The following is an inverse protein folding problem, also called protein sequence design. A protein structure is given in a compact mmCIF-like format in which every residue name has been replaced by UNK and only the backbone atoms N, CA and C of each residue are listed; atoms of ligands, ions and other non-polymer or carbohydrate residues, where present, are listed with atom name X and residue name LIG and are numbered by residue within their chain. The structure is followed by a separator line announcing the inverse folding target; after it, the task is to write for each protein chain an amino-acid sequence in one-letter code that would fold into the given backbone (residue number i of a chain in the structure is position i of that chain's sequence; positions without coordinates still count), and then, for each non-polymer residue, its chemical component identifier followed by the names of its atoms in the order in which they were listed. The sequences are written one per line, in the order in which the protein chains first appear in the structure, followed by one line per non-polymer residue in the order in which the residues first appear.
data_IF_660578597721
#
_entry.id   IF_660578597721
#
_cell.length_a   1.000
_cell.length_b   1.000
_cell.length_c   1.000
_cell.angle_alpha   90.00
_cell.angle_beta   90.00
_cell.angle_gamma   90.00
#
_symmetry.space_group_name_H-M   'P 1'
#
loop_
_entity.id
_entity.type
_entity.pdbx_description
1 polymer ?
#
# COMPACT_ATOMS: atom_id res chain seq x y z
N UNK A 1 16.72 -9.75 7.08
CA UNK A 1 15.46 -11.24 6.18
C UNK A 1 14.58 -10.68 6.20
N UNK A 2 13.96 -10.80 5.26
CA UNK A 2 12.53 -10.01 4.90
C UNK A 2 11.51 -11.29 5.75
N UNK A 3 10.90 -10.58 6.36
CA UNK A 3 9.73 -12.02 7.34
C UNK A 3 8.42 -11.26 6.80
N UNK A 4 7.66 -12.66 6.67
CA UNK A 4 6.52 -12.61 6.28
C UNK A 4 5.84 -11.95 7.52
N UNK A 5 4.65 -10.72 7.07
CA UNK A 5 3.65 -10.78 8.20
C UNK A 5 2.23 -10.82 8.20
N UNK A 6 1.58 -11.56 8.54
CA UNK A 6 -0.01 -12.32 8.23
C UNK A 6 -0.75 -11.59 9.39
N UNK A 7 -2.08 -11.63 8.85
CA UNK A 7 -2.73 -11.35 10.08
C UNK A 7 -4.35 -10.86 9.22
N UNK A 8 -5.32 -10.53 9.69
CA UNK A 8 -6.72 -10.87 9.58
C UNK A 8 -7.30 -9.06 10.18
N UNK A 9 -7.93 -9.14 9.44
CA UNK A 9 -9.18 -7.84 9.45
C UNK A 9 -9.87 -6.53 8.46
N UNK A 10 -9.73 -5.70 9.02
CA UNK A 10 -10.31 -4.70 7.24
C UNK A 10 -9.15 -4.22 6.47
N UNK A 11 -9.42 -4.02 5.48
CA UNK A 11 -8.51 -4.28 4.45
C UNK A 11 -9.00 -3.48 3.21
N UNK A 12 -8.61 -2.09 2.90
CA UNK A 12 -9.03 -1.06 1.96
C UNK A 12 -8.03 -1.46 1.16
N UNK A 13 -8.86 -1.59 -0.53
CA UNK A 13 -8.28 -1.80 -1.35
C UNK A 13 -8.17 -0.99 -2.57
N UNK A 14 -7.30 -0.18 -3.20
CA UNK A 14 -7.61 0.68 -4.35
C UNK A 14 -6.74 0.77 -5.45
N UNK A 15 -7.00 1.34 -6.45
CA UNK A 15 -5.99 1.93 -7.75
C UNK A 15 -5.27 2.65 -7.16
N UNK A 16 -4.05 2.76 -7.76
CA UNK A 16 -2.91 4.18 -7.17
C UNK A 16 -2.31 4.44 -8.67
N UNK A 17 -2.34 5.60 -8.74
CA UNK A 17 -1.18 6.60 -9.80
C UNK A 17 -0.17 6.52 -9.14
N UNK A 18 0.57 5.60 -9.26
CA UNK A 18 1.89 6.15 -8.69
C UNK A 18 3.21 6.68 -9.64
N UNK A 19 2.77 7.24 -11.06
CA UNK A 19 3.93 7.69 -11.91
C UNK A 19 3.11 8.56 -12.91
N UNK A 20 2.87 9.66 -12.58
CA UNK A 20 1.97 10.74 -13.54
C UNK A 20 2.47 10.90 -14.69
N UNK A 21 4.21 10.83 -15.30
CA UNK A 21 4.48 10.68 -16.66
C UNK A 21 3.90 10.13 -17.51
N UNK A 22 3.66 8.37 -17.12
CA UNK A 22 3.77 7.20 -17.80
C UNK A 22 2.48 7.12 -17.91
N UNK A 23 1.65 7.25 -16.62
CA UNK A 23 0.18 6.96 -15.80
C UNK A 23 0.07 6.04 -15.78
N UNK A 24 1.38 5.22 -15.21
CA UNK A 24 1.21 4.01 -14.76
C UNK A 24 0.25 3.81 -13.27
N UNK A 25 -0.18 2.70 -13.21
CA UNK A 25 -0.82 2.07 -11.96
C UNK A 25 -0.70 0.99 -11.16
N UNK A 26 -0.92 0.77 -10.24
CA UNK A 26 -0.94 -0.39 -9.60
C UNK A 26 -2.07 -0.52 -8.68
N UNK A 27 -2.23 -1.86 -7.93
CA UNK A 27 -3.05 -1.53 -6.49
C UNK A 27 -2.53 -2.00 -5.62
N UNK A 28 -3.16 -0.90 -4.60
CA UNK A 28 -2.53 -0.83 -3.11
C UNK A 28 -3.60 -1.53 -2.48
N UNK A 29 -2.86 -2.31 -1.50
CA UNK A 29 -3.43 -2.73 0.08
C UNK A 29 -3.17 -2.32 0.87
N UNK A 30 -4.33 -1.57 2.26
CA UNK A 30 -4.09 -1.04 2.78
C UNK A 30 -4.80 -1.80 4.30
N UNK A 31 -4.07 -2.04 5.53
CA UNK A 31 -4.43 -2.40 6.65
C UNK A 31 -3.96 -2.03 7.93
N UNK A 32 -3.88 -2.59 9.34
CA UNK A 32 -3.88 -1.93 9.96
C UNK A 32 -3.11 -3.47 10.78
N UNK A 33 -2.29 -3.10 11.86
CA UNK A 33 -2.15 -4.42 12.42
C UNK A 33 -1.69 -3.64 13.95
N UNK A 34 -1.28 -4.59 15.17
CA UNK A 34 -0.89 -3.85 16.60
C UNK A 34 -2.08 -2.69 17.32
N UNK A 35 -3.33 -3.36 17.01
CA UNK A 35 -4.16 -2.46 17.54
C UNK A 35 -4.17 -1.16 16.64
N UNK A 36 -3.93 -1.30 15.61
CA UNK A 36 -4.23 0.15 15.06
C UNK A 36 -2.64 0.81 15.01
N UNK A 37 -1.35 0.66 15.74
CA UNK A 37 -0.70 1.19 15.87
C UNK A 37 0.66 0.88 14.51
N UNK A 38 0.44 -0.19 13.85
CA UNK A 38 0.67 -0.38 12.65
C UNK A 38 0.16 -0.22 11.61
N UNK A 39 0.40 0.76 10.47
CA UNK A 39 -0.15 1.19 9.05
C UNK A 39 0.93 -0.03 8.22
N UNK A 40 0.21 -1.27 7.92
CA UNK A 40 0.99 -2.07 6.60
C UNK A 40 0.02 -1.51 5.33
N UNK A 41 0.81 -1.33 4.56
CA UNK A 41 0.62 -1.68 3.30
C UNK A 41 0.97 -2.44 1.94
N UNK A 42 0.76 -3.00 0.92
CA UNK A 42 1.17 -3.27 0.25
C UNK A 42 0.27 -3.64 -1.24
N UNK A 43 1.42 -3.93 -2.53
CA UNK A 43 1.06 -4.06 -3.72
C UNK A 43 0.41 -5.34 -4.00
N UNK A 44 -0.91 -5.29 -4.21
CA UNK A 44 -1.37 -6.46 -4.67
C UNK A 44 -1.17 -6.90 -6.22
N UNK A 45 -0.28 -7.91 -6.48
CA UNK A 45 0.21 -8.45 -7.62
C UNK A 45 -1.18 -8.26 -9.23
N UNK A 46 -0.22 -7.42 -10.10
CA UNK A 46 -1.49 -7.80 -11.49
C UNK A 46 -0.55 -8.72 -12.62
N UNK A 47 -0.81 -9.99 -12.87
CA UNK A 47 -0.01 -10.20 -13.90
C UNK A 47 -0.10 -9.14 -15.17
N UNK A 48 1.27 -9.16 -15.71
CA UNK A 48 1.39 -8.31 -17.08
C UNK A 48 1.11 -6.45 -16.76
N UNK A 49 1.75 -6.69 -15.67
CA UNK A 49 1.65 -5.17 -15.28
C UNK A 49 2.93 -4.70 -14.84
N UNK A 50 3.41 -4.43 -16.10
CA UNK A 50 5.20 -4.08 -16.23
C UNK A 50 5.26 -3.08 -15.24
N UNK A 51 4.75 -2.19 -15.31
CA UNK A 51 4.77 -0.59 -13.82
C UNK A 51 4.71 -0.84 -12.84
N UNK A 52 4.18 -2.34 -12.10
CA UNK A 52 4.03 -2.38 -10.42
C UNK A 52 5.66 -1.58 -10.10
N UNK A 53 5.21 -1.33 -8.90
CA UNK A 53 6.82 -0.34 -8.31
C UNK A 53 7.82 -1.11 -7.69
N UNK A 54 7.55 -2.48 -7.40
CA UNK A 54 8.39 -3.04 -7.08
C UNK A 54 8.36 -2.77 -4.74
N UNK A 55 9.47 -1.66 -4.90
CA UNK A 55 9.56 -1.18 -3.24
C UNK A 55 8.58 -0.14 -3.35
N UNK A 56 8.20 -0.12 -2.22
CA UNK A 56 6.94 0.79 -1.85
C UNK A 56 7.73 2.33 -1.26
N UNK A 57 8.57 1.86 -0.34
CA UNK A 57 9.45 2.97 0.10
C UNK A 57 10.53 3.67 -0.86
N UNK A 58 10.79 2.79 -2.02
CA UNK A 58 11.62 3.57 -3.52
C UNK A 58 10.87 4.38 -3.89
N UNK A 59 9.21 3.87 -4.27
CA UNK A 59 8.21 4.70 -4.96
C UNK A 59 8.20 5.81 -3.62
N UNK A 60 7.74 5.63 -2.34
CA UNK A 60 7.75 7.03 -1.86
C UNK A 60 8.60 8.14 -1.64
N UNK A 61 10.19 7.82 -1.98
CA UNK A 61 10.80 8.29 -1.82
C UNK A 61 11.04 9.43 -3.67
N UNK A 62 10.66 8.47 -4.24
CA UNK A 62 10.27 9.71 -6.04
C UNK A 62 9.47 11.09 -5.98
N UNK A 63 8.43 10.59 -5.18
CA UNK A 63 7.26 11.61 -5.27
C UNK A 63 7.48 12.81 -4.48
N UNK A 64 8.71 13.02 -3.92
CA UNK A 64 9.41 14.10 -3.08
C UNK A 64 8.49 14.71 -1.76
N UNK A 65 9.14 14.97 -0.79
CA UNK A 65 8.42 15.74 0.28
C UNK A 65 8.15 16.78 0.31
N UNK A 66 6.77 17.45 0.29
CA UNK A 66 6.33 19.12 0.69
C UNK A 66 6.88 19.33 1.65
N UNK A 67 7.72 20.20 2.04
CA UNK A 67 7.63 21.06 3.45
C UNK A 67 8.95 20.05 4.34
N UNK A 68 9.28 20.94 5.35
CA UNK A 68 10.50 20.58 6.10
C UNK A 68 9.47 19.38 7.14
N UNK A 69 9.48 18.33 6.65
CA UNK A 69 8.87 16.88 7.85
C UNK A 69 10.56 16.59 8.19
N UNK A 70 10.28 16.75 9.72
CA UNK A 70 11.72 16.22 10.32
C UNK A 70 12.01 15.08 10.43
N UNK A 71 13.16 14.27 10.31
CA UNK A 71 13.11 12.99 10.41
C UNK A 71 14.41 12.42 9.28
N UNK A 72 14.38 11.48 9.61
CA UNK A 72 15.63 10.70 7.83
C UNK A 72 14.62 10.53 6.92
N UNK A 73 15.67 10.27 5.85
CA UNK A 73 14.93 10.02 4.63
C UNK A 73 13.80 8.83 5.21
N UNK A 74 13.72 7.87 5.48
CA UNK A 74 13.23 6.78 5.40
C UNK A 74 11.94 6.90 6.44
N UNK A 75 12.23 7.88 7.62
CA UNK A 75 11.21 8.52 8.54
C UNK A 75 9.88 9.53 7.22
N UNK A 76 10.23 9.88 6.32
CA UNK A 76 9.37 10.70 5.31
C UNK A 76 9.25 10.10 4.51
N UNK A 77 9.41 8.94 4.06
CA UNK A 77 8.84 7.59 2.97
C UNK A 77 7.75 7.01 4.03
N UNK A 78 7.90 6.69 5.47
CA UNK A 78 6.90 5.76 5.95
C UNK A 78 5.62 6.75 5.98
N UNK A 79 6.23 8.14 6.47
CA UNK A 79 5.04 9.12 6.72
C UNK A 79 4.29 9.48 5.18
N UNK A 80 5.00 9.07 4.28
CA UNK A 80 4.14 9.38 2.48
C UNK A 80 3.18 8.29 2.52
N UNK A 81 3.18 6.68 3.06
CA UNK A 81 3.08 5.61 3.01
C UNK A 81 1.91 5.99 4.06
N UNK A 82 2.07 5.68 5.08
CA UNK A 82 0.75 6.13 6.41
C UNK A 82 -0.11 6.98 5.34
N UNK A 83 0.14 8.07 5.04
CA UNK A 83 -0.28 9.37 4.78
C UNK A 83 -1.57 8.57 3.47
N UNK A 84 -0.91 7.91 2.97
CA UNK A 84 -1.20 7.55 1.46
C UNK A 84 -2.45 6.29 1.62
N UNK A 85 -2.29 5.73 2.98
CA UNK A 85 -3.24 4.50 3.33
C UNK A 85 -4.70 4.93 3.72
N UNK A 86 -4.13 5.88 4.86
CA UNK A 86 -4.71 6.70 5.93
C UNK A 86 -5.89 7.14 5.09
N UNK A 87 -5.42 8.01 4.19
CA UNK A 87 -6.06 9.24 3.05
C UNK A 87 -6.34 8.29 2.35
N UNK A 88 -6.31 7.15 1.93
CA UNK A 88 -7.19 6.71 0.86
C UNK A 88 -8.09 5.68 1.41
N UNK A 89 -8.55 5.44 2.73
CA UNK A 89 -9.42 4.96 3.41
C UNK A 89 -10.70 6.12 4.04
N UNK A 90 -9.97 6.93 4.19
CA UNK A 90 -10.94 8.54 4.44
C UNK A 90 -11.52 9.14 3.13
N UNK A 91 -10.65 9.14 2.39
CA UNK A 91 -10.99 9.43 1.25
C UNK A 91 -11.23 8.36 -0.32
N UNK A 92 -12.06 8.28 0.01
CA UNK A 92 -12.16 6.64 -1.16
C UNK A 92 -12.01 7.40 -2.70
N UNK A 93 -11.40 6.37 -3.39
CA UNK A 93 -11.23 6.45 -4.66
C UNK A 93 -11.95 5.95 -5.84
N UNK A 94 -13.14 5.92 -6.43
CA UNK A 94 -13.45 5.34 -7.66
C UNK A 94 -12.70 3.84 -7.72
N UNK A 95 -13.90 3.04 -7.35
CA UNK A 95 -13.53 1.45 -7.32
C UNK A 95 -12.78 1.11 -6.26
N UNK A 96 -12.67 1.51 -4.89
CA UNK A 96 -12.31 0.91 -3.98
C UNK A 96 -13.34 0.03 -3.42
N UNK A 97 -12.41 -0.82 -3.20
CA UNK A 97 -13.07 -2.30 -2.28
C UNK A 97 -12.73 -2.05 -0.74
N UNK A 98 -13.91 -1.75 0.19
CA UNK A 98 -13.43 -1.93 1.85
C UNK A 98 -14.25 -2.77 2.13
N UNK A 99 -12.61 -3.92 2.82
CA UNK A 99 -13.29 -5.72 3.32
C UNK A 99 -13.60 -5.18 4.74
N UNK A 100 -14.60 -5.32 5.50
CA UNK A 100 -14.53 -5.44 7.00
C UNK A 100 -13.56 -6.17 7.64
N UNK A 101 -13.53 -7.33 7.00
CA UNK A 101 -12.63 -8.85 7.54
C UNK A 101 -12.21 -9.60 6.38
N UNK A 102 -11.00 -9.50 6.39
CA UNK A 102 -10.20 -10.73 5.53
C UNK A 102 -9.08 -11.19 5.79
N UNK A 103 -8.72 -12.20 5.34
CA UNK A 103 -7.10 -13.32 6.01
C UNK A 103 -6.01 -12.49 4.85
N UNK A 104 -4.74 -11.98 5.34
CA UNK A 104 -4.09 -11.35 4.22
C UNK A 104 -2.52 -11.48 4.80
N UNK A 105 -1.61 -11.88 3.78
CA UNK A 105 -0.21 -11.59 3.87
C UNK A 105 0.79 -10.70 3.71
N UNK A 106 1.46 -9.98 3.87
CA UNK A 106 2.43 -9.55 3.40
C UNK A 106 4.03 -9.89 3.33
N UNK A 107 4.65 -9.96 2.45
CA UNK A 107 6.03 -10.68 1.77
C UNK A 107 6.54 -9.19 2.30
N UNK A 108 6.88 -9.08 3.56
CA UNK A 108 7.78 -7.75 4.22
C UNK A 108 9.17 -7.13 3.28
N UNK A 109 8.63 -6.40 2.77
CA UNK A 109 10.15 -5.82 1.89
C UNK A 109 10.85 -4.87 2.92
N UNK A 110 10.01 -3.89 3.96
CA UNK A 110 10.55 -3.04 4.53
C UNK A 110 9.50 -2.62 6.11
N UNK A 111 10.19 -2.15 6.60
CA UNK A 111 9.33 -1.31 7.88
C UNK A 111 10.15 -0.32 8.56
N UNK A 112 9.53 0.79 8.82
CA UNK A 112 9.96 1.83 9.72
C UNK A 112 9.29 2.22 10.89
N UNK A 113 10.08 1.91 11.95
CA UNK A 113 9.46 2.55 13.10
C UNK A 113 9.51 4.39 13.31
N UNK A 114 8.40 4.77 13.43
CA UNK A 114 8.30 6.26 13.29
C UNK A 114 8.80 7.19 14.80
N UNK A 115 9.82 8.22 14.63
CA UNK A 115 9.86 8.76 15.48
C UNK A 115 8.83 9.53 16.47
N UNK A 116 7.89 9.85 15.59
CA UNK A 116 6.72 9.97 16.64
C UNK A 116 5.06 9.46 15.68
N UNK A 117 3.90 9.58 16.39
CA UNK A 117 2.96 8.87 15.69
C UNK A 117 2.22 9.42 14.74
N UNK A 118 2.05 9.38 13.83
CA UNK A 118 1.31 9.80 12.53
C UNK A 118 0.32 8.87 11.73
N UNK A 119 -0.74 9.73 11.60
CA UNK A 119 -1.71 9.36 11.22
C UNK A 119 -2.36 8.21 12.60
N UNK A 120 -1.76 8.12 13.92
CA UNK A 120 -2.67 7.44 14.39
C UNK A 120 -1.62 6.32 14.30
N UNK A 121 -0.35 6.11 14.30
CA UNK A 121 0.31 5.30 13.21
C UNK A 121 1.66 5.41 14.19
N UNK A 122 1.91 4.06 14.84
CA UNK A 122 4.22 4.25 15.51
C UNK A 122 4.78 3.85 14.44
N UNK A 123 4.70 2.79 13.72
CA UNK A 123 4.98 2.07 13.00
C UNK A 123 4.54 1.54 11.10
N UNK A 124 5.16 1.79 9.96
CA UNK A 124 4.80 1.54 8.67
C UNK A 124 5.36 0.03 8.22
N UNK A 125 4.97 -0.60 7.94
CA UNK A 125 5.50 -1.75 7.17
C UNK A 125 4.54 -1.71 5.58
N UNK A 126 5.52 -1.93 4.56
CA UNK A 126 5.38 -2.31 3.14
C UNK A 126 6.34 -3.33 2.72
N UNK A 127 4.98 -3.63 1.31
CA UNK A 127 5.84 -5.33 0.70
C UNK A 127 4.56 -5.09 -0.47
N UNK A 128 4.73 -7.38 -0.77
CA UNK A 128 4.18 -7.69 -1.72
C UNK A 128 2.46 -7.72 -0.59
N UNK A 129 1.41 -7.78 -0.75
CA UNK A 129 -0.02 -8.32 -0.58
C UNK A 129 -0.66 -8.95 -1.27
N UNK A 130 -0.77 -10.47 -0.42
CA UNK A 130 -1.64 -11.50 -0.81
C UNK A 130 -2.77 -11.31 0.30
N UNK A 131 -4.01 -11.42 -0.70
CA UNK A 131 -5.37 -12.13 0.08
C UNK A 131 -5.39 -13.35 0.00
N UNK A 132 -5.97 -13.82 1.18
CA UNK A 132 -6.30 -15.58 1.52
C UNK A 132 -7.53 -15.44 0.46
N UNK A 133 -8.75 -14.90 0.43
CA UNK A 133 -10.08 -15.05 -0.73
C UNK A 133 -9.45 -14.84 -1.99
N UNK A 134 -9.21 -15.40 -2.93
CA UNK A 134 -8.96 -15.94 -4.31
C UNK A 134 -10.49 -14.38 -4.89
N UNK A 135 -11.82 -15.01 -4.54
CA UNK A 135 -12.28 -14.21 -5.53
C UNK A 135 -12.28 -12.12 -5.03
N UNK A 136 -11.67 -12.20 -3.77
CA UNK A 136 -11.68 -10.63 -3.64
C UNK A 136 -10.15 -10.44 -4.11
N UNK A 137 -8.93 -11.39 -4.40
CA UNK A 137 -8.27 -11.26 -4.97
C UNK A 137 -7.92 -10.44 -6.42
N UNK A 138 -9.03 -11.90 -7.54
CA UNK A 138 -9.64 -11.36 -8.53
C UNK A 138 -9.97 -9.88 -8.54
N UNK A 139 -10.98 -9.62 -8.00
CA UNK A 139 -12.09 -8.15 -7.50
C UNK A 139 -10.78 -7.49 -7.79
N UNK A 140 -9.95 -7.22 -6.70
CA UNK A 140 -9.15 -6.13 -6.83
C UNK A 140 -8.13 -6.01 -7.63
N UNK A 141 -7.58 -7.04 -8.58
CA UNK A 141 -6.88 -6.61 -9.49
C UNK A 141 -7.93 -6.57 -11.06
N UNK A 142 -9.16 -6.21 -11.14
CA UNK A 142 -9.83 -5.87 -11.59
C UNK A 142 -10.10 -4.29 -11.61
N UNK A 143 -9.33 -3.57 -10.80
CA UNK A 143 -9.44 -2.22 -10.44
C UNK A 143 -8.14 -1.25 -11.02
N UNK A 144 -7.62 -2.10 -11.91
CA UNK A 144 -6.55 -1.46 -12.76
C UNK A 144 -6.92 -2.05 -14.22
N UNK A 145 -7.52 -0.77 -15.15
CA UNK A 145 -8.26 -1.32 -16.41
C UNK A 145 -6.70 -1.19 -17.25
N UNK A 146 -6.15 -2.04 -17.54
CA UNK A 146 -5.21 -2.45 -18.81
C UNK A 146 -3.95 -3.52 -18.69
N UNK A 147 -4.21 -4.78 -17.70
CA UNK A 147 -3.31 -5.83 -18.22
C UNK A 147 -4.41 -6.53 -19.12
N UNK A 148 -4.90 -6.74 -19.59
CA UNK A 148 -5.21 -7.21 -20.49
C UNK A 148 -6.16 -6.40 -21.89
N UNK A 149 -5.45 -5.50 -22.14
CA UNK A 149 -5.44 -4.69 -23.36
C UNK A 149 -4.68 -4.05 -23.75
N UNK A 150 -3.39 -5.40 -24.32
CA UNK A 150 -2.82 -4.64 -25.05
C UNK A 150 -3.29 -5.85 -26.40
N UNK A 151 -3.94 -4.61 -27.32
CA UNK A 151 -3.87 -4.83 -28.99
C UNK A 151 -2.97 -4.66 -29.57
#
# INVERSE_FOLDING_TARGET
MARDMTGAGRVTIFPFLHDWETGSRCILAYTTADNGLTAVLGVIPVEGNVHEPGDLFAMAARHHFIGEWKGSHEQRCGCWLACTGSGSRTVRKTGTIDVPETKWTVDMARAVDLDSPYYGHSRVVAGRFTLADTELAERARALVPGALASV
#
